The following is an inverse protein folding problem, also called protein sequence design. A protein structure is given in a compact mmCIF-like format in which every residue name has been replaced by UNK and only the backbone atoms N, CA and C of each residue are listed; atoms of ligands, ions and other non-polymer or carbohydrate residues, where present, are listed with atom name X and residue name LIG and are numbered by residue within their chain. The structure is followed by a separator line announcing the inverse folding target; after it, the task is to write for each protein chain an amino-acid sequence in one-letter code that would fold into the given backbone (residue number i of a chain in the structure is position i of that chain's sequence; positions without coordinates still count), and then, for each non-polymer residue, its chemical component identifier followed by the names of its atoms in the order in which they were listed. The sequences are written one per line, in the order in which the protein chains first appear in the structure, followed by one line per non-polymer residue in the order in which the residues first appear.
data_IF_647019768933
#
_entry.id   IF_647019768933
#
_cell.length_a   1.000
_cell.length_b   1.000
_cell.length_c   1.000
_cell.angle_alpha   90.00
_cell.angle_beta   90.00
_cell.angle_gamma   90.00
#
_symmetry.space_group_name_H-M   'P 1'
#
loop_
_entity.id
_entity.type
_entity.pdbx_description
1 polymer ?
#
# COMPACT_ATOMS: atom_id res chain seq x y z
N UNK A 1 -9.08 25.43 -16.39
CA UNK A 1 -10.06 24.54 -15.52
C UNK A 1 -9.20 23.33 -15.96
N UNK A 2 -7.48 23.28 -15.91
CA UNK A 2 -6.86 22.09 -16.06
C UNK A 2 -5.99 21.88 -15.15
N UNK A 3 -5.82 22.00 -13.83
CA UNK A 3 -4.78 21.83 -13.12
C UNK A 3 -5.34 20.73 -11.67
N UNK A 4 -6.77 20.82 -11.14
CA UNK A 4 -7.45 20.32 -10.39
C UNK A 4 -7.97 19.22 -10.40
N UNK A 5 -7.73 18.35 -11.79
CA UNK A 5 -8.20 17.02 -12.31
C UNK A 5 -6.56 16.40 -12.69
N UNK A 6 -5.44 16.81 -12.08
CA UNK A 6 -4.27 16.01 -12.27
C UNK A 6 -4.28 15.97 -11.19
N UNK A 7 -3.46 14.66 -10.95
CA UNK A 7 -2.57 14.31 -9.27
C UNK A 7 -1.36 15.48 -9.74
N UNK A 8 -1.33 15.71 -8.15
CA UNK A 8 0.02 16.96 -7.92
C UNK A 8 1.35 15.93 -7.73
N UNK A 9 0.88 14.84 -7.55
CA UNK A 9 2.02 13.87 -6.70
C UNK A 9 1.49 12.59 -7.33
N UNK A 10 1.91 11.52 -7.59
CA UNK A 10 1.34 10.06 -7.87
C UNK A 10 1.58 8.86 -6.85
N UNK A 11 2.66 8.77 -5.81
CA UNK A 11 2.74 7.88 -4.68
C UNK A 11 2.03 7.79 -3.62
N UNK A 12 1.77 9.31 -3.03
CA UNK A 12 1.49 9.35 -1.97
C UNK A 12 -0.22 10.24 -1.77
N UNK A 13 -0.57 11.46 -3.22
CA UNK A 13 -1.40 12.22 -3.24
C UNK A 13 -1.77 11.91 -4.49
N UNK A 14 -2.64 10.62 -4.29
CA UNK A 14 -2.69 9.76 -5.48
C UNK A 14 -4.32 10.09 -5.92
N UNK A 15 -5.38 11.10 -4.94
CA UNK A 15 -6.33 11.30 -5.53
C UNK A 15 -6.26 13.14 -6.30
N UNK A 16 -7.16 13.38 -7.26
CA UNK A 16 -7.01 14.54 -7.59
C UNK A 16 -8.32 15.03 -6.89
N UNK A 17 -7.97 16.56 -6.81
CA UNK A 17 -8.76 17.53 -6.04
C UNK A 17 -10.31 17.22 -6.96
N UNK A 18 -10.58 16.85 -8.47
CA UNK A 18 -11.59 16.24 -8.72
C UNK A 18 -12.13 15.03 -8.09
N UNK A 19 -11.30 14.11 -7.64
CA UNK A 19 -11.80 13.05 -7.58
C UNK A 19 -12.69 12.81 -6.04
N UNK A 20 -11.93 14.19 -5.17
CA UNK A 20 -12.06 14.22 -3.87
C UNK A 20 -13.47 15.15 -3.78
N UNK A 21 -13.96 16.08 -5.02
CA UNK A 21 -14.83 17.15 -5.00
C UNK A 21 -16.01 16.20 -5.14
N UNK A 22 -15.77 15.04 -6.35
CA UNK A 22 -16.65 14.18 -7.00
C UNK A 22 -16.13 12.58 -7.01
N UNK A 23 -16.46 12.28 -5.58
CA UNK A 23 -16.03 10.42 -5.73
C UNK A 23 -16.94 9.61 -6.45
N UNK A 24 -15.87 8.95 -7.00
CA UNK A 24 -16.47 8.43 -8.18
C UNK A 24 -16.18 6.32 -7.88
N UNK A 25 -16.75 5.57 -8.43
CA UNK A 25 -16.16 4.16 -8.39
C UNK A 25 -15.96 3.53 -7.10
N UNK A 26 -17.00 4.13 -5.60
CA UNK A 26 -17.31 3.56 -4.92
C UNK A 26 -15.47 4.22 -4.01
N UNK A 27 -14.89 5.39 -3.91
CA UNK A 27 -14.40 6.30 -3.25
C UNK A 27 -15.14 6.96 -2.28
N UNK A 28 -14.55 6.63 -1.00
CA UNK A 28 -15.81 6.63 0.32
C UNK A 28 -14.28 8.12 0.50
N UNK A 29 -15.08 9.05 0.84
CA UNK A 29 -14.55 10.59 1.53
C UNK A 29 -14.95 10.82 2.86
N UNK A 30 -14.81 11.03 3.74
CA UNK A 30 -15.21 11.53 4.83
C UNK A 30 -14.72 13.20 5.15
N UNK A 31 -15.27 13.94 6.12
CA UNK A 31 -14.97 15.10 6.58
C UNK A 31 -14.57 15.16 7.96
N UNK A 32 -13.41 16.00 8.31
CA UNK A 32 -12.79 16.81 7.95
C UNK A 32 -11.81 16.90 6.78
N UNK A 33 -11.83 15.19 6.46
CA UNK A 33 -10.36 15.03 5.59
C UNK A 33 -10.23 15.52 4.54
N UNK A 34 -11.25 15.09 3.97
CA UNK A 34 -11.56 15.87 2.55
C UNK A 34 -11.31 17.27 2.34
N UNK A 35 -11.71 17.89 2.90
CA UNK A 35 -11.87 19.77 3.29
C UNK A 35 -10.30 19.52 3.58
N UNK A 36 -9.49 18.88 4.67
CA UNK A 36 -8.16 19.14 5.03
C UNK A 36 -7.52 19.19 3.78
N UNK A 37 -7.55 17.79 2.92
CA UNK A 37 -6.85 17.39 2.00
C UNK A 37 -6.67 18.56 0.88
N UNK A 38 -7.65 18.69 0.37
CA UNK A 38 -7.74 19.94 -0.61
C UNK A 38 -7.19 21.19 -0.48
N UNK A 39 -7.76 21.58 0.53
CA UNK A 39 -6.72 22.76 1.45
C UNK A 39 -5.40 23.01 1.47
N UNK A 40 -4.84 21.71 2.11
CA UNK A 40 -3.61 21.18 1.99
C UNK A 40 -2.74 21.64 0.41
N UNK A 41 -3.10 20.81 -0.26
CA UNK A 41 -3.03 21.20 -1.58
C UNK A 41 -2.34 22.01 -2.45
N UNK A 42 -3.69 22.77 -2.21
CA UNK A 42 -3.71 24.59 -2.88
C UNK A 42 -3.42 25.22 -1.97
N UNK A 43 -2.43 25.16 -0.83
CA UNK A 43 -1.65 25.94 0.14
C UNK A 43 -0.69 25.63 -0.12
N UNK A 44 0.06 24.12 -0.20
CA UNK A 44 1.35 23.72 -0.68
C UNK A 44 1.75 22.99 0.80
N UNK A 45 0.66 23.13 1.68
CA UNK A 45 0.99 21.86 2.92
C UNK A 45 1.13 20.96 2.30
N UNK A 46 2.07 20.33 1.71
CA UNK A 46 2.14 18.60 1.68
C UNK A 46 2.00 17.60 2.48
N UNK A 47 2.95 17.98 3.90
CA UNK A 47 2.63 16.93 4.84
C UNK A 47 1.29 16.87 5.32
N UNK A 48 0.42 17.87 5.75
CA UNK A 48 -0.73 17.92 5.90
C UNK A 48 -1.43 17.38 4.79
N UNK A 49 -1.46 17.27 3.72
CA UNK A 49 -2.03 16.56 2.53
C UNK A 49 -2.51 15.09 2.53
N UNK A 50 -1.18 14.68 2.71
CA UNK A 50 -0.56 13.04 2.95
C UNK A 50 -1.04 12.23 3.96
N UNK A 51 -0.86 13.70 4.82
CA UNK A 51 -1.82 12.98 6.50
C UNK A 51 -3.39 12.85 6.20
N UNK A 52 -3.63 13.99 5.49
CA UNK A 52 -5.06 14.20 5.21
C UNK A 52 -5.76 12.69 4.43
N UNK A 53 -4.93 12.34 3.13
CA UNK A 53 -5.29 11.49 2.27
C UNK A 53 -5.19 10.37 2.87
N UNK A 54 -4.34 9.60 4.05
CA UNK A 54 -4.56 8.44 5.04
C UNK A 54 -5.66 8.25 5.69
N UNK A 55 -6.03 9.54 6.16
CA UNK A 55 -7.66 9.39 6.91
C UNK A 55 -8.83 9.43 5.89
N UNK A 56 -8.60 9.63 4.67
CA UNK A 56 -9.35 10.27 3.91
C UNK A 56 -11.10 9.50 3.55
N UNK A 57 -10.87 8.41 3.78
CA UNK A 57 -11.47 7.15 3.61
C UNK A 57 -12.48 6.97 4.87
N UNK A 58 -12.04 7.35 6.07
CA UNK A 58 -12.77 7.43 7.41
C UNK A 58 -12.28 6.32 8.17
N UNK A 59 -11.60 5.52 8.05
CA UNK A 59 -11.19 4.49 8.44
C UNK A 59 -10.16 4.37 9.99
N UNK A 60 -9.36 5.24 10.02
CA UNK A 60 -8.29 6.08 11.32
C UNK A 60 -9.09 6.53 12.36
N UNK A 61 -9.53 5.75 13.48
CA UNK A 61 -9.12 6.08 14.64
C UNK A 61 -8.03 6.03 15.60
N UNK A 62 -7.96 7.66 16.39
CA UNK A 62 -7.05 7.99 17.08
C UNK A 62 -6.05 7.67 16.45
N UNK A 63 -5.26 7.93 15.18
CA UNK A 63 -4.11 7.98 14.53
C UNK A 63 -3.95 6.95 14.28
N UNK A 64 -5.24 5.28 14.78
CA UNK A 64 -4.61 4.12 14.42
C UNK A 64 -5.63 3.81 12.97
N UNK A 65 -5.05 2.86 12.40
CA UNK A 65 -6.19 2.53 11.04
C UNK A 65 -6.36 1.31 11.61
N UNK A 66 -8.01 1.14 10.79
CA UNK A 66 -9.12 0.65 11.47
C UNK A 66 -9.12 -0.25 12.29
N UNK A 67 -9.59 -1.40 12.74
CA UNK A 67 -9.31 -2.43 13.87
C UNK A 67 -7.24 -2.86 13.93
N UNK A 68 -6.24 -2.26 13.29
CA UNK A 68 -5.08 -2.49 13.78
C UNK A 68 -4.17 -2.15 15.04
N UNK A 69 -2.91 -2.20 15.11
CA UNK A 69 -2.58 -1.35 15.84
C UNK A 69 -1.06 -0.62 15.19
N UNK A 70 -1.31 -0.32 13.78
CA UNK A 70 -0.55 -0.09 13.07
C UNK A 70 -0.62 1.66 13.06
N UNK A 71 -0.01 2.76 13.28
CA UNK A 71 -0.64 3.98 13.19
C UNK A 71 -0.37 4.58 11.91
N UNK A 72 -0.71 5.43 11.16
CA UNK A 72 -0.18 6.55 9.86
C UNK A 72 0.33 6.66 9.70
N UNK A 73 1.51 7.14 10.66
CA UNK A 73 3.06 7.34 10.25
C UNK A 73 3.82 5.52 10.14
N UNK A 74 3.48 4.86 10.77
CA UNK A 74 4.37 3.75 10.47
C UNK A 74 3.46 3.26 9.14
N UNK A 75 2.32 3.35 8.76
CA UNK A 75 1.97 2.90 7.58
C UNK A 75 2.97 3.66 6.03
N UNK A 76 2.81 5.05 6.30
CA UNK A 76 3.31 6.09 5.54
C UNK A 76 4.88 5.77 5.33
N UNK A 77 5.66 5.20 6.67
CA UNK A 77 7.04 4.61 6.67
C UNK A 77 7.26 3.60 5.87
N UNK A 78 6.11 2.45 5.92
CA UNK A 78 5.97 1.25 5.34
C UNK A 78 5.76 1.33 3.89
N UNK A 79 4.94 2.24 3.31
CA UNK A 79 4.20 2.54 2.27
C UNK A 79 5.90 3.40 0.95
N UNK A 80 6.21 4.21 1.67
CA UNK A 80 7.49 4.93 1.47
C UNK A 80 8.96 3.86 1.24
N UNK A 81 9.29 3.16 1.86
CA UNK A 81 9.76 1.67 1.80
C UNK A 81 9.74 1.32 0.66
N UNK A 82 8.55 0.75 0.59
CA UNK A 82 8.03 0.36 -0.16
C UNK A 82 8.37 0.86 -1.84
N UNK A 83 7.81 1.85 -2.23
CA UNK A 83 8.02 2.96 -3.23
C UNK A 83 9.55 3.53 -3.49
N UNK A 84 9.92 3.41 -2.77
CA UNK A 84 11.70 3.59 -2.78
C UNK A 84 12.27 2.67 -3.19
N UNK A 85 12.31 1.30 -3.66
CA UNK A 85 12.26 -0.21 -3.67
C UNK A 85 11.99 -0.60 -4.95
N UNK A 86 10.45 0.04 -5.57
CA UNK A 86 9.92 -0.72 -6.10
C UNK A 86 9.40 0.52 -7.34
N UNK A 87 9.78 1.98 -7.03
CA UNK A 87 9.38 2.99 -7.67
C UNK A 87 10.25 4.19 -7.48
N UNK A 88 12.07 3.42 -7.78
CA UNK A 88 12.54 4.59 -7.20
C UNK A 88 13.02 6.15 -7.82
N UNK A 89 12.52 6.16 -9.12
CA UNK A 89 12.13 6.88 -10.22
C UNK A 89 11.12 8.28 -9.92
N UNK A 90 10.04 7.37 -9.63
CA UNK A 90 8.96 8.06 -8.95
C UNK A 90 9.11 9.27 -7.79
N UNK A 91 9.77 7.67 -6.49
CA UNK A 91 10.22 8.09 -5.34
C UNK A 91 10.86 9.38 -5.26
N UNK A 92 12.18 9.77 -6.59
CA UNK A 92 13.04 10.95 -6.45
C UNK A 92 12.35 12.20 -7.03
N UNK A 93 11.24 11.94 -7.91
CA UNK A 93 10.13 12.84 -8.13
C UNK A 93 9.32 13.24 -7.24
N UNK A 94 8.72 12.30 -5.95
CA UNK A 94 8.47 12.70 -5.08
C UNK A 94 8.80 13.82 -3.96
N UNK A 95 10.52 13.13 -3.65
CA UNK A 95 11.06 13.85 -2.88
C UNK A 95 11.21 15.31 -3.34
N UNK A 96 11.68 15.78 -4.50
CA UNK A 96 11.74 16.83 -5.21
C UNK A 96 10.56 17.59 -5.15
N UNK A 97 9.26 17.42 -4.79
CA UNK A 97 8.07 17.69 -4.85
C UNK A 97 7.96 18.45 -3.67
N UNK A 98 8.09 17.52 -2.38
CA UNK A 98 8.18 17.91 -1.25
C UNK A 98 9.11 18.84 -0.42
N UNK A 99 9.99 18.66 -1.31
CA UNK A 99 11.42 19.98 -1.03
C UNK A 99 10.55 21.41 -1.28
N UNK A 100 8.89 21.12 -1.64
CA UNK A 100 8.35 23.16 -1.62
C UNK A 100 7.72 23.19 -1.08
N UNK A 101 7.41 22.09 0.05
CA UNK A 101 6.52 22.35 0.80
C UNK A 101 6.36 23.52 2.29
N UNK A 102 5.57 24.01 2.44
CA UNK A 102 4.84 25.37 2.82
C UNK A 102 5.78 25.51 4.21
N UNK A 103 5.97 26.11 4.62
CA UNK A 103 6.68 26.16 6.34
C UNK A 103 5.42 26.47 7.36
N UNK A 104 4.39 26.79 6.91
CA UNK A 104 3.14 26.64 7.10
C UNK A 104 2.67 24.86 7.56
N UNK A 105 3.26 24.24 6.96
CA UNK A 105 2.82 22.59 7.19
C UNK A 105 3.09 22.11 8.66
N UNK A 106 1.80 21.92 8.71
CA UNK A 106 1.52 21.47 10.58
C UNK A 106 2.21 19.81 10.63
N UNK A 107 2.32 19.07 9.61
CA UNK A 107 2.60 17.52 9.69
C UNK A 107 3.80 17.20 9.19
N UNK A 108 4.96 18.24 9.15
CA UNK A 108 6.30 18.30 8.78
C UNK A 108 7.00 16.59 9.03
N UNK A 109 6.77 16.39 9.95
CA UNK A 109 7.11 14.65 10.08
C UNK A 109 6.63 13.73 9.33
N UNK A 110 5.47 14.27 8.40
CA UNK A 110 5.17 13.28 7.17
C UNK A 110 6.24 13.35 6.38
N UNK A 111 6.36 14.22 5.79
CA UNK A 111 7.36 14.86 4.95
C UNK A 111 9.01 13.74 4.83
N UNK A 112 9.73 14.49 6.45
CA UNK A 112 10.51 14.15 6.92
C UNK A 112 10.93 12.11 6.90
N UNK A 113 9.77 11.77 7.54
CA UNK A 113 9.92 10.26 6.93
C UNK A 113 9.98 9.71 5.50
N UNK A 114 9.38 10.73 4.56
CA UNK A 114 9.63 10.17 2.95
C UNK A 114 10.71 10.97 3.14
N UNK A 115 11.19 11.68 3.08
CA UNK A 115 13.03 12.31 3.09
C UNK A 115 13.69 11.22 3.24
N UNK A 116 13.70 10.71 4.67
CA UNK A 116 14.34 9.54 5.41
C UNK A 116 14.77 8.57 4.59
N UNK A 117 13.76 8.08 4.28
CA UNK A 117 13.18 6.57 3.48
C UNK A 117 14.40 6.89 2.35
N UNK A 118 14.21 7.97 1.90
CA UNK A 118 14.90 8.83 0.59
C UNK A 118 16.17 8.19 0.53
N UNK A 119 16.92 8.50 1.70
CA UNK A 119 18.34 9.21 1.92
C UNK A 119 18.97 7.87 2.53
N UNK A 120 17.89 6.63 3.14
CA UNK A 120 18.48 5.24 3.02
C UNK A 120 19.15 4.58 1.82
N UNK A 121 20.34 3.73 2.36
CA UNK A 121 20.83 3.00 1.42
C UNK A 121 19.43 1.91 0.76
N UNK A 122 19.31 1.82 -0.34
CA UNK A 122 17.82 1.15 -1.48
C UNK A 122 18.66 -0.48 -1.11
N UNK A 123 20.12 -1.05 -0.54
CA UNK A 123 20.25 -2.10 -0.34
C UNK A 123 20.24 -2.77 1.02
N UNK A 124 19.69 -1.70 1.95
CA UNK A 124 19.43 -1.88 3.52
C UNK A 124 17.68 -1.83 3.46
N UNK A 125 17.27 -1.40 2.56
CA UNK A 125 15.53 -0.97 2.46
C UNK A 125 15.36 -2.46 1.88
N UNK A 126 16.02 -3.53 1.12
CA UNK A 126 15.61 -4.73 0.42
C UNK A 126 16.14 -5.50 1.38
N UNK A 127 16.68 -5.21 2.35
CA UNK A 127 16.51 -6.22 3.95
C UNK A 127 15.78 -6.32 4.80
N UNK A 128 15.12 -5.22 4.67
CA UNK A 128 13.71 -4.85 5.98
C UNK A 128 12.34 -5.68 4.97
N UNK A 129 12.32 -6.70 4.46
CA UNK A 129 11.59 -7.76 4.07
C UNK A 129 11.50 -8.66 5.06
N UNK A 130 10.29 -8.99 6.06
CA UNK A 130 10.37 -9.76 6.60
C UNK A 130 8.71 -10.60 7.06
N UNK A 131 8.55 -10.51 5.37
CA UNK A 131 7.18 -11.78 5.25
C UNK A 131 8.18 -13.14 5.02
N UNK A 132 7.87 -13.96 6.03
CA UNK A 132 8.25 -15.21 5.58
C UNK A 132 6.87 -16.77 4.94
N UNK A 133 7.39 -17.23 4.60
CA UNK A 133 6.63 -18.24 3.95
C UNK A 133 6.39 -19.51 4.90
N UNK A 134 5.49 -20.48 4.62
CA UNK A 134 5.16 -21.85 5.56
C UNK A 134 4.88 -22.37 5.31
N UNK A 135 5.40 -23.40 4.27
CA UNK A 135 4.32 -24.76 3.50
C UNK A 135 4.05 -25.40 4.56
N UNK A 136 2.58 -25.94 4.11
CA UNK A 136 2.42 -26.86 4.57
C UNK A 136 2.60 -28.68 4.47
N UNK A 137 2.91 -29.14 5.53
CA UNK A 137 3.76 -30.85 5.05
C UNK A 137 2.73 -31.31 4.85
N UNK A 138 1.81 -31.94 5.19
CA UNK A 138 0.58 -32.57 5.03
C UNK A 138 -0.47 -32.18 3.42
N UNK A 139 -0.51 -31.12 2.73
CA UNK A 139 -1.23 -30.71 1.60
C UNK A 139 -0.30 -30.06 0.39
N UNK A 140 -0.20 -30.87 -0.65
CA UNK A 140 0.21 -30.54 -2.13
C UNK A 140 -0.10 -29.30 -2.55
N UNK A 141 0.66 -27.95 -2.57
CA UNK A 141 0.58 -26.87 -3.49
C UNK A 141 0.66 -27.37 -4.75
N UNK A 142 -0.05 -27.98 -6.12
CA UNK A 142 0.64 -27.77 -7.32
C UNK A 142 1.09 -26.50 -7.97
N UNK A 143 1.84 -26.18 -8.58
CA UNK A 143 3.10 -25.43 -9.03
C UNK A 143 2.00 -24.71 -10.00
N UNK A 144 1.14 -25.51 -10.77
CA UNK A 144 0.64 -24.94 -12.32
C UNK A 144 -0.66 -24.56 -11.27
N UNK A 145 -1.21 -24.86 -10.03
CA UNK A 145 -2.21 -24.27 -9.40
C UNK A 145 -2.19 -22.62 -8.67
N UNK A 146 -0.86 -22.76 -8.33
CA UNK A 146 -0.28 -21.58 -8.17
C UNK A 146 0.01 -20.50 -9.25
N UNK A 147 0.09 -20.86 -10.14
CA UNK A 147 0.59 -20.29 -11.22
C UNK A 147 -0.40 -19.82 -11.68
N UNK A 148 -1.36 -20.36 -11.81
CA UNK A 148 -2.96 -19.86 -12.21
C UNK A 148 -3.73 -18.96 -11.14
N UNK A 149 -3.69 -19.36 -10.06
CA UNK A 149 -3.85 -18.34 -8.85
C UNK A 149 -3.49 -16.85 -9.70
N UNK A 150 -1.84 -16.55 -9.21
CA UNK A 150 -1.06 -15.48 -9.76
C UNK A 150 -1.48 -15.24 -10.84
N UNK A 151 -2.32 -15.76 -11.92
CA UNK A 151 -2.67 -14.91 -13.25
C UNK A 151 -4.11 -14.46 -12.75
N UNK A 152 -5.02 -15.03 -12.16
CA UNK A 152 -5.85 -14.86 -12.09
C UNK A 152 -5.90 -13.42 -10.69
N UNK A 153 -5.61 -13.44 -9.79
CA UNK A 153 -5.09 -12.14 -9.21
C UNK A 153 -4.43 -10.83 -9.97
N UNK A 154 -3.60 -11.50 -10.93
CA UNK A 154 -3.21 -10.06 -12.03
C UNK A 154 -4.23 -9.72 -12.56
N UNK A 155 -4.96 -10.17 -12.89
CA UNK A 155 -6.39 -10.36 -14.07
C UNK A 155 -7.61 -9.39 -13.34
N UNK A 156 -7.59 -9.59 -11.75
CA UNK A 156 -8.86 -9.45 -11.41
C UNK A 156 -8.84 -8.61 -10.45
N UNK A 157 -7.52 -7.86 -9.69
CA UNK A 157 -7.10 -6.75 -8.86
C UNK A 157 -8.21 -6.31 -8.14
N UNK A 158 -8.37 -7.57 -6.89
CA UNK A 158 -9.86 -7.64 -6.44
C UNK A 158 -9.24 -7.29 -4.22
N UNK A 159 -9.96 -6.21 -4.05
CA UNK A 159 -9.90 -5.45 -2.50
C UNK A 159 -9.67 -7.02 -1.84
N UNK A 160 -8.81 -6.90 -0.80
CA UNK A 160 -8.29 -8.09 -0.38
C UNK A 160 -8.62 -7.97 1.25
N UNK A 161 -7.99 -6.94 2.11
CA UNK A 161 -8.97 -6.24 3.38
C UNK A 161 -8.56 -7.43 4.41
N UNK A 162 -10.00 -7.23 5.31
CA UNK A 162 -9.48 -8.08 6.87
C UNK A 162 -9.48 -9.77 6.33
N UNK A 163 -9.55 -10.50 5.06
CA UNK A 163 -9.88 -11.40 4.99
C UNK A 163 -8.96 -12.51 5.14
N UNK A 164 -9.00 -13.86 5.90
CA UNK A 164 -8.29 -15.13 6.15
C UNK A 164 -7.76 -15.67 5.12
N UNK A 165 -9.19 -16.01 3.71
CA UNK A 165 -8.33 -16.90 3.04
C UNK A 165 -8.58 -15.63 1.74
N UNK A 166 -7.19 -15.08 1.09
CA UNK A 166 -7.30 -14.36 0.33
C UNK A 166 -7.88 -14.70 -1.51
N UNK A 167 -6.99 -15.92 -1.40
CA UNK A 167 -7.44 -16.48 -3.05
C UNK A 167 -7.41 -18.09 -2.72
N UNK A 168 -7.96 -18.51 -3.37
CA UNK A 168 -7.72 -20.00 -3.40
C UNK A 168 -8.13 -20.20 -5.23
N UNK A 169 -7.16 -21.16 -5.84
CA UNK A 169 -7.47 -22.07 -7.02
C UNK A 169 -6.85 -23.43 -6.93
N UNK A 170 -7.97 -24.23 -7.10
CA UNK A 170 -7.42 -25.47 -6.72
C UNK A 170 -6.93 -26.26 -5.40
N UNK A 171 -5.69 -26.64 -5.77
CA UNK A 171 -4.87 -26.99 -4.56
C UNK A 171 -3.76 -25.92 -4.01
N UNK A 172 -3.54 -24.43 -4.59
CA UNK A 172 -3.04 -23.54 -4.01
C UNK A 172 -4.22 -22.33 -3.36
N UNK A 173 -3.58 -21.94 -1.99
CA UNK A 173 -4.40 -21.26 -1.38
C UNK A 173 -3.37 -20.45 -0.58
N UNK A 174 -3.74 -19.17 -0.73
CA UNK A 174 -3.31 -17.77 -0.04
C UNK A 174 -4.11 -17.37 1.38
N UNK A 175 -3.42 -17.85 2.04
CA UNK A 175 -4.23 -17.57 3.63
C UNK A 175 -3.32 -15.97 4.13
N UNK A 176 -3.41 -15.13 4.51
CA UNK A 176 -3.35 -14.50 6.16
C UNK A 176 -3.07 -15.28 7.20
N UNK A 177 -2.03 -14.86 8.50
CA UNK A 177 -2.20 -14.90 9.86
C UNK A 177 -3.46 -14.80 9.98
N UNK A 178 -3.73 -15.24 11.73
CA UNK A 178 -5.11 -15.11 12.08
C UNK A 178 -6.05 -14.28 11.86
N UNK A 179 -7.18 -14.69 12.15
CA UNK A 179 -8.43 -13.77 11.73
C UNK A 179 -8.11 -12.34 12.05
N UNK A 180 -8.12 -11.45 11.61
CA UNK A 180 -7.94 -10.18 12.19
C UNK A 180 -6.45 -9.46 12.25
N UNK A 181 -5.14 -10.49 12.38
CA UNK A 181 -3.90 -10.23 12.37
C UNK A 181 -3.34 -9.58 10.81
N UNK A 182 -4.10 -9.20 10.00
CA UNK A 182 -3.50 -8.59 8.89
C UNK A 182 -4.18 -7.57 8.02
N UNK A 183 -4.60 -6.86 9.08
CA UNK A 183 -5.87 -5.63 8.43
C UNK A 183 -5.14 -4.74 7.02
N UNK A 184 -4.08 -4.70 7.18
CA UNK A 184 -3.14 -3.87 5.69
C UNK A 184 -2.57 -4.73 4.81
N UNK A 185 -3.44 -5.77 4.25
CA UNK A 185 -2.85 -6.25 3.50
C UNK A 185 -3.20 -6.40 1.84
N UNK A 186 -2.30 -5.02 1.44
CA UNK A 186 -2.43 -4.82 -0.14
C UNK A 186 -2.20 -5.65 -1.42
N UNK A 187 -2.96 -4.96 -2.53
CA UNK A 187 -2.89 -6.48 -3.58
C UNK A 187 -1.50 -6.78 -4.17
N UNK A 188 -0.59 -5.28 -3.55
CA UNK A 188 0.64 -5.82 -3.83
C UNK A 188 1.54 -6.57 -3.23
N UNK A 189 1.42 -6.74 -1.92
CA UNK A 189 1.86 -7.14 -0.84
C UNK A 189 1.48 -9.04 -1.09
N UNK A 190 0.11 -9.26 -1.16
CA UNK A 190 -0.34 -10.50 -1.49
C UNK A 190 -0.03 -10.79 -3.19
N UNK A 191 0.24 -10.37 -3.48
CA UNK A 191 1.00 -10.71 -5.14
C UNK A 191 2.22 -11.04 -5.16
N UNK A 192 3.28 -10.40 -4.66
CA UNK A 192 4.39 -10.68 -4.09
C UNK A 192 4.39 -11.78 -3.69
N UNK A 193 3.90 -12.09 -1.85
CA UNK A 193 3.53 -13.25 -1.51
C UNK A 193 3.78 -14.28 -2.19
N UNK A 194 2.43 -14.31 -2.83
CA UNK A 194 2.29 -15.55 -4.03
C UNK A 194 2.88 -15.90 -4.70
N UNK A 195 3.80 -14.99 -4.99
CA UNK A 195 4.79 -15.41 -6.40
C UNK A 195 6.29 -16.07 -5.43
N UNK A 196 6.48 -15.65 -4.21
CA UNK A 196 7.20 -16.77 -2.90
C UNK A 196 6.33 -18.05 -2.80
N UNK A 197 5.35 -18.10 -2.28
CA UNK A 197 4.89 -19.57 -2.45
C UNK A 197 4.91 -20.43 -3.61
N UNK A 198 4.73 -19.96 -5.12
CA UNK A 198 5.59 -20.62 -5.66
C UNK A 198 7.06 -21.26 -6.09
N UNK A 199 8.08 -19.89 -5.57
CA UNK A 199 9.03 -20.40 -5.72
C UNK A 199 9.55 -21.72 -3.94
N UNK A 200 8.92 -21.05 -3.24
CA UNK A 200 9.06 -21.72 -2.05
C UNK A 200 8.40 -22.99 -2.09
N UNK A 201 7.03 -23.45 -2.16
CA UNK A 201 5.82 -24.24 -2.10
C UNK A 201 5.79 -25.19 -2.87
N UNK A 202 5.88 -24.74 -4.52
CA UNK A 202 5.93 -25.29 -6.18
C UNK A 202 6.27 -27.24 -5.80
N UNK A 203 5.44 -28.06 -5.41
CA UNK A 203 5.95 -29.35 -5.80
C UNK A 203 5.86 -29.14 -7.18
N UNK A 204 6.93 -30.30 -7.84
CA UNK A 204 6.97 -30.29 -9.45
C UNK A 204 6.35 -31.90 -9.37
N UNK A 205 5.01 -32.19 -10.32
CA UNK A 205 4.69 -33.45 -10.29
C UNK A 205 6.23 -34.23 -10.73
N UNK A 206 6.11 -35.21 -9.42
CA UNK A 206 6.41 -36.55 -8.94
C UNK A 206 5.63 -37.81 -9.29
N UNK A 207 5.11 -38.19 -10.25
CA UNK A 207 4.46 -39.02 -10.41
C UNK A 207 5.44 -40.12 -9.32
N UNK A 208 4.58 -41.59 -9.01
CA UNK A 208 4.54 -42.75 -9.95
C UNK A 208 3.37 -42.74 -9.65
#
# INVERSE_FOLDING_TARGET
MGSESKLVEQLFLDYSIQDVLNPQNGLQVVEPWAGMYIQAIRDGRYGDAVWARYHIEGDVHDGIIGDTNTTVLEMIEEDATEYRVNAPEQYAEALAFYEKTSSADEHANVTEIISRVGHENIADLHTRVTYSTTCSRRNLAYKSSCLQLIRLMSTQRALIGNRRDVYTYNSCRLRVGPYRSAPDLSYNTAHIVARLIEDDCGASQGLP
#
